data_IF_918805411101
#
_entry.id   IF_918805411101
#
_cell.length_a   1.000
_cell.length_b   1.000
_cell.length_c   1.000
_cell.angle_alpha   90.00
_cell.angle_beta   90.00
_cell.angle_gamma   90.00
#
_symmetry.space_group_name_H-M   'P 1'
#
loop_
_entity.id
_entity.type
_entity.pdbx_description
1 polymer ?
#
# COMPACT_ATOMS: atom_id res chain seq x y z
N UNK A 1 5.33 -4.47 -15.89
CA UNK A 1 4.33 -5.15 -14.64
C UNK A 1 3.03 -5.52 -15.45
N UNK A 2 2.77 -6.89 -14.01
CA UNK A 2 1.79 -7.21 -14.10
C UNK A 2 1.03 -7.58 -13.11
N UNK A 3 0.52 -6.60 -13.05
CA UNK A 3 -0.49 -5.89 -11.59
C UNK A 3 -1.68 -6.93 -11.16
N UNK A 4 -1.62 -7.54 -10.32
CA UNK A 4 -2.91 -8.25 -9.49
C UNK A 4 -3.07 -7.17 -8.85
N UNK A 5 -5.21 -7.07 -8.88
CA UNK A 5 -5.63 -6.33 -7.95
C UNK A 5 -5.89 -7.31 -6.92
N UNK A 6 -6.11 -6.77 -5.79
CA UNK A 6 -6.31 -7.49 -4.59
C UNK A 6 -7.54 -6.62 -4.22
N UNK A 7 -7.65 -5.73 -3.48
CA UNK A 7 -9.06 -5.13 -3.03
C UNK A 7 -8.61 -3.56 -3.48
N UNK A 8 -9.98 -2.66 -3.35
CA UNK A 8 -10.21 -1.09 -3.44
C UNK A 8 -10.89 -0.90 -1.65
N UNK A 9 -10.68 -0.10 -1.42
CA UNK A 9 -11.49 0.12 -0.31
C UNK A 9 -12.80 0.96 -0.41
N UNK A 10 -13.72 -0.57 0.45
CA UNK A 10 -15.50 -0.58 0.27
C UNK A 10 -15.94 0.68 0.82
N UNK A 11 -15.28 1.63 1.49
CA UNK A 11 -16.13 2.60 2.12
C UNK A 11 -15.88 4.04 1.51
N UNK A 12 -16.31 4.31 0.31
CA UNK A 12 -15.43 5.24 -0.31
C UNK A 12 -16.93 5.59 -1.66
N UNK A 13 -17.65 6.73 -1.48
CA UNK A 13 -18.60 7.62 -2.10
C UNK A 13 -17.66 8.05 -3.45
N UNK A 14 -16.83 7.26 -4.01
CA UNK A 14 -16.20 7.96 -5.56
C UNK A 14 -15.09 8.71 -6.17
N UNK A 15 -14.52 8.91 -5.25
CA UNK A 15 -13.33 9.71 -5.26
C UNK A 15 -12.16 9.69 -4.53
N UNK A 16 -12.19 8.98 -4.33
CA UNK A 16 -10.73 8.94 -3.40
C UNK A 16 -10.71 7.66 -2.66
N UNK A 17 -10.02 6.18 -3.18
CA UNK A 17 -10.40 4.72 -2.67
C UNK A 17 -8.74 4.48 -2.80
N UNK A 18 -8.39 3.95 -1.52
CA UNK A 18 -7.51 3.42 -0.93
C UNK A 18 -6.98 2.06 -1.85
N UNK A 19 -6.51 1.16 -2.67
CA UNK A 19 -6.38 0.46 -3.28
C UNK A 19 -4.76 -0.24 -3.56
N UNK A 20 -4.84 -1.54 -3.33
CA UNK A 20 -3.60 -2.72 -3.19
C UNK A 20 -4.13 -3.57 -4.31
N UNK A 21 -2.40 -3.51 -4.87
CA UNK A 21 -2.41 -4.33 -6.55
C UNK A 21 -1.22 -4.93 -5.77
N UNK A 22 -0.86 -6.37 -6.56
CA UNK A 22 0.98 -6.78 -6.30
C UNK A 22 1.03 -6.89 -7.50
N UNK A 23 2.69 -6.53 -7.87
CA UNK A 23 3.40 -7.05 -9.01
C UNK A 23 3.56 -8.37 -9.12
N UNK A 24 2.79 -9.45 -9.91
CA UNK A 24 3.14 -10.66 -10.30
C UNK A 24 4.62 -10.83 -10.22
N UNK A 25 5.64 -10.17 -10.92
CA UNK A 25 6.70 -10.13 -11.35
C UNK A 25 7.68 -10.15 -10.01
N UNK A 26 7.76 -9.32 -9.88
CA UNK A 26 8.88 -8.65 -8.63
C UNK A 26 8.26 -9.06 -7.22
N UNK A 27 7.02 -9.20 -7.34
CA UNK A 27 6.25 -9.70 -5.75
C UNK A 27 6.26 -8.42 -5.03
N UNK A 28 6.44 -7.15 -5.76
CA UNK A 28 6.17 -6.05 -4.76
C UNK A 28 4.39 -5.54 -4.37
N UNK A 29 4.37 -4.95 -3.55
CA UNK A 29 2.98 -4.41 -3.17
C UNK A 29 2.89 -3.07 -3.42
N UNK A 30 2.38 -2.99 -4.46
CA UNK A 30 1.94 -1.17 -5.13
C UNK A 30 0.64 -1.24 -4.36
N UNK A 31 0.38 0.06 -3.28
CA UNK A 31 -0.57 0.48 -2.45
C UNK A 31 -0.83 2.00 -3.10
N UNK A 32 -1.90 2.49 -3.53
CA UNK A 32 -2.38 3.71 -3.83
C UNK A 32 -3.22 4.18 -2.29
N UNK A 33 -2.59 5.03 -1.52
CA UNK A 33 -3.53 5.72 -0.21
C UNK A 33 -3.27 7.37 -0.74
N UNK A 34 -4.37 7.79 0.62
CA UNK A 34 -4.05 9.19 0.69
C UNK A 34 -2.67 9.90 0.67
N UNK A 35 -2.16 11.24 0.93
CA UNK A 35 -0.65 11.53 1.03
C UNK A 35 -0.99 12.21 2.40
N UNK A 36 0.49 11.74 3.10
CA UNK A 36 0.42 12.16 4.40
C UNK A 36 0.35 13.78 4.37
N UNK A 37 -0.39 14.18 5.78
CA UNK A 37 0.08 15.71 5.68
C UNK A 37 1.48 15.77 6.45
N UNK A 38 1.59 17.18 6.42
CA UNK A 38 2.65 17.45 7.08
C UNK A 38 3.94 17.12 8.50
N UNK A 39 2.28 16.86 9.37
CA UNK A 39 3.05 16.34 10.74
C UNK A 39 3.44 15.09 10.59
N UNK A 40 2.25 14.43 9.83
CA UNK A 40 3.03 12.91 9.75
C UNK A 40 4.19 12.81 9.06
N UNK A 41 4.33 13.35 7.71
CA UNK A 41 5.70 13.41 7.00
C UNK A 41 6.98 13.93 8.00
N UNK A 42 6.31 14.73 9.02
CA UNK A 42 7.67 15.52 10.08
C UNK A 42 7.77 14.10 10.90
N UNK A 43 7.21 13.26 11.57
CA UNK A 43 7.65 12.59 12.60
C UNK A 43 7.95 11.34 11.60
N UNK A 44 7.49 10.79 10.60
CA UNK A 44 8.41 9.65 9.28
C UNK A 44 9.74 9.96 10.17
N UNK A 45 10.00 11.70 9.15
CA UNK A 45 11.58 12.02 8.92
C UNK A 45 12.11 11.83 10.48
N UNK A 46 11.36 11.69 11.71
CA UNK A 46 12.43 10.91 12.80
C UNK A 46 13.19 9.60 13.01
N UNK A 47 12.95 9.06 11.96
CA UNK A 47 12.98 7.75 11.75
C UNK A 47 13.99 7.36 10.78
N UNK A 48 13.85 8.12 9.47
CA UNK A 48 14.50 7.74 8.82
C UNK A 48 14.23 9.41 7.82
N UNK A 49 15.30 9.05 6.63
CA UNK A 49 15.35 10.15 5.34
C UNK A 49 13.96 9.76 4.17
N UNK A 50 13.50 10.71 3.52
CA UNK A 50 12.20 10.53 2.87
C UNK A 50 12.99 11.20 1.52
N UNK A 51 13.64 10.66 0.75
CA UNK A 51 14.13 10.85 -0.95
C UNK A 51 13.22 11.38 -1.78
N UNK A 52 13.42 12.58 -2.76
CA UNK A 52 12.50 12.95 -4.03
C UNK A 52 11.42 11.24 -4.50
N UNK A 53 12.31 10.43 -4.50
CA UNK A 53 11.85 9.28 -5.25
C UNK A 53 10.83 8.58 -4.30
N UNK A 54 10.57 8.48 -3.11
CA UNK A 54 9.97 8.26 -1.77
C UNK A 54 8.63 8.93 -1.60
N UNK A 55 7.28 8.80 -0.96
CA UNK A 55 6.34 8.82 -0.47
C UNK A 55 6.46 8.50 0.82
N UNK A 56 5.25 9.37 1.61
CA UNK A 56 4.17 8.42 2.74
C UNK A 56 3.18 8.65 2.32
N UNK A 57 2.35 7.57 2.49
CA UNK A 57 1.57 7.35 2.01
C UNK A 57 0.05 6.78 3.03
N UNK A 58 -0.68 7.63 3.52
CA UNK A 58 -1.77 7.05 4.79
C UNK A 58 -2.90 5.93 3.76
N UNK A 59 -2.75 4.83 4.69
CA UNK A 59 -3.65 4.08 4.35
C UNK A 59 -4.65 3.69 5.34
N UNK A 60 -6.07 3.60 5.35
CA UNK A 60 -7.00 3.01 6.19
C UNK A 60 -6.71 2.15 7.30
N UNK A 61 -7.10 1.93 8.07
CA UNK A 61 -6.57 0.55 8.96
C UNK A 61 -7.97 -0.49 8.08
N UNK A 62 -8.55 -0.03 8.07
CA UNK A 62 -9.83 -1.03 7.05
C UNK A 62 -9.43 -1.83 6.26
N UNK A 63 -8.14 -1.36 5.03
CA UNK A 63 -7.58 -2.00 4.36
C UNK A 63 -6.31 -2.69 4.83
N UNK A 64 -6.45 -2.93 6.11
CA UNK A 64 -5.62 -3.69 6.55
C UNK A 64 -5.82 -5.61 6.68
N UNK A 65 -7.30 -6.08 6.29
CA UNK A 65 -7.08 -7.17 5.72
C UNK A 65 -7.21 -7.34 4.31
N UNK A 66 -6.60 -6.52 3.18
CA UNK A 66 -6.80 -6.60 1.85
C UNK A 66 -5.10 -6.70 1.61
N UNK A 67 -4.70 -5.70 3.03
CA UNK A 67 -2.84 -5.88 2.90
C UNK A 67 -2.41 -7.09 3.01
N UNK A 68 -3.27 -7.82 3.95
CA UNK A 68 -2.47 -9.09 4.29
C UNK A 68 -2.73 -10.12 3.09
N UNK A 69 -3.90 -10.34 2.90
CA UNK A 69 -4.47 -10.64 1.30
C UNK A 69 -3.13 -10.49 0.32
N UNK A 70 -2.61 -9.35 -0.19
CA UNK A 70 -1.92 -8.81 -0.60
C UNK A 70 -0.28 -9.35 -0.28
N UNK A 71 0.20 -9.63 0.77
CA UNK A 71 1.01 -9.89 1.27
C UNK A 71 0.89 -11.88 0.91
N UNK A 72 0.25 -12.18 1.41
CA UNK A 72 -0.48 -13.92 0.86
C UNK A 72 0.09 -14.24 -0.70
N UNK A 73 -0.35 -13.33 -1.42
CA UNK A 73 -0.39 -13.57 -2.56
C UNK A 73 1.35 -13.23 -3.16
N UNK A 74 1.60 -12.01 -2.64
CA UNK A 74 3.11 -12.18 -3.11
C UNK A 74 4.32 -13.24 -2.22
N UNK A 75 4.16 -13.25 -1.09
CA UNK A 75 4.42 -14.68 -0.82
C UNK A 75 4.51 -15.91 -1.82
N UNK A 76 3.57 -15.95 -2.03
CA UNK A 76 2.62 -17.15 -2.84
C UNK A 76 2.55 -18.59 -2.32
N UNK A 77 2.55 -19.77 -2.64
CA UNK A 77 2.95 -21.03 -1.94
C UNK A 77 4.25 -21.28 -1.47
N UNK A 78 4.36 -21.09 0.29
CA UNK A 78 5.71 -21.44 0.68
C UNK A 78 6.26 -22.40 0.39
N UNK A 79 7.24 -22.78 -0.69
CA UNK A 79 7.94 -24.01 -0.93
C UNK A 79 8.99 -24.00 0.28
N UNK A 80 7.85 -24.97 0.87
CA UNK A 80 8.57 -26.07 2.26
C UNK A 80 9.70 -26.64 1.84
#
# INVERSE_FOLDING_TARGET
MALRFIAKDPNTNGDNCPTVWVDEKSKDLIIQGWKADSETEQKCLETGKIPATEAVVRVPARMVAAIREACDVADGPAIR
#
